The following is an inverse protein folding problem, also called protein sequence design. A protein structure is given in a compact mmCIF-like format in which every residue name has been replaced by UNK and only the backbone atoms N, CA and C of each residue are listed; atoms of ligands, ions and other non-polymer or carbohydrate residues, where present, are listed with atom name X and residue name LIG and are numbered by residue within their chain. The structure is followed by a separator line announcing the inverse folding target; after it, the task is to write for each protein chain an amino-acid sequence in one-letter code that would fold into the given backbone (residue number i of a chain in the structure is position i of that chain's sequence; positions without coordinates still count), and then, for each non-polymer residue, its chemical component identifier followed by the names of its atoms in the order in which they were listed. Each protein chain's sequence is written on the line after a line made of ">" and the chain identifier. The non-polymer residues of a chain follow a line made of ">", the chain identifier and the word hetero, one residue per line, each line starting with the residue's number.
data_IF_052849514772
#
_entry.id   IF_052849514772
#
_cell.length_a   1.000
_cell.length_b   1.000
_cell.length_c   1.000
_cell.angle_alpha   90.00
_cell.angle_beta   90.00
_cell.angle_gamma   90.00
#
_symmetry.space_group_name_H-M   'P 1'
#
loop_
_entity.id
_entity.type
_entity.pdbx_description
1 polymer ?
#
# COMPACT_ATOMS: atom_id res chain seq x y z
N UNK A 1 64.99 47.20 52.44
CA UNK A 1 65.47 47.49 50.58
C UNK A 1 64.77 46.66 50.18
N UNK A 2 63.16 46.13 49.66
CA UNK A 2 62.95 44.96 49.03
C UNK A 2 62.56 45.15 47.41
N UNK A 3 63.15 44.18 46.40
CA UNK A 3 63.02 43.96 45.07
C UNK A 3 61.58 43.89 44.43
N UNK A 4 61.36 44.43 43.40
CA UNK A 4 59.69 44.46 42.92
C UNK A 4 60.24 42.80 42.16
N UNK A 5 59.10 41.96 42.00
CA UNK A 5 58.88 40.87 41.00
C UNK A 5 57.45 41.48 40.48
N UNK A 6 58.03 41.42 38.78
CA UNK A 6 56.74 41.26 37.68
C UNK A 6 55.83 40.36 38.08
N UNK A 7 54.50 40.52 37.86
CA UNK A 7 53.57 39.20 37.42
C UNK A 7 53.31 39.69 36.22
N UNK A 8 53.58 38.19 35.45
CA UNK A 8 53.02 38.46 33.85
C UNK A 8 51.39 37.86 33.66
N UNK A 9 50.38 38.26 33.50
CA UNK A 9 49.22 37.86 33.47
C UNK A 9 49.25 36.65 32.08
N UNK A 10 49.17 35.56 32.05
CA UNK A 10 48.66 34.50 31.40
C UNK A 10 46.96 34.94 30.99
N UNK A 11 46.86 35.08 29.65
CA UNK A 11 45.60 35.04 29.17
C UNK A 11 45.42 33.66 28.80
N UNK A 12 44.37 33.01 28.93
CA UNK A 12 43.72 31.49 28.88
C UNK A 12 42.47 31.57 27.68
N UNK A 13 43.11 31.50 26.90
CA UNK A 13 42.12 31.78 25.58
C UNK A 13 41.34 30.20 25.24
N UNK A 14 39.77 30.09 26.38
CA UNK A 14 39.10 29.20 26.25
C UNK A 14 38.32 28.45 24.63
N UNK A 15 39.17 27.78 24.01
CA UNK A 15 38.16 27.36 22.70
C UNK A 15 37.33 26.34 22.97
N UNK A 16 35.75 26.89 22.52
CA UNK A 16 34.98 26.44 22.76
C UNK A 16 34.88 25.01 21.05
N UNK A 17 35.53 24.25 21.34
CA UNK A 17 35.25 22.98 19.63
C UNK A 17 34.24 22.66 19.81
N UNK A 18 33.56 22.79 18.64
CA UNK A 18 31.91 22.37 18.45
C UNK A 18 32.78 21.18 17.70
N UNK A 19 32.46 20.21 17.76
CA UNK A 19 32.57 18.54 17.50
C UNK A 19 31.42 18.44 16.24
N UNK A 20 31.68 19.19 15.36
CA UNK A 20 30.77 18.59 13.88
C UNK A 20 31.06 17.06 13.79
N UNK A 21 29.81 16.37 14.24
CA UNK A 21 30.07 14.75 14.09
C UNK A 21 28.99 14.73 12.49
N UNK A 22 30.67 14.34 11.53
CA UNK A 22 31.03 14.23 9.95
C UNK A 22 30.23 13.09 10.63
N UNK A 23 28.79 12.51 10.06
CA UNK A 23 27.79 11.90 9.83
C UNK A 23 28.97 11.49 7.94
N UNK A 24 29.77 9.91 8.39
CA UNK A 24 30.59 9.32 7.37
C UNK A 24 30.11 8.91 6.45
N UNK A 25 30.69 8.45 5.31
CA UNK A 25 30.16 8.69 3.88
C UNK A 25 29.84 6.74 3.89
N UNK A 26 30.03 6.41 5.03
CA UNK A 26 29.69 4.54 4.51
C UNK A 26 28.04 4.42 5.09
N UNK A 27 27.20 5.24 5.61
CA UNK A 27 25.74 5.11 5.41
C UNK A 27 24.92 5.97 4.79
N UNK A 28 25.12 6.17 3.70
CA UNK A 28 25.09 6.46 2.55
C UNK A 28 25.29 5.92 1.30
N UNK A 29 26.05 5.23 1.10
CA UNK A 29 26.73 4.29 0.52
C UNK A 29 25.90 2.55 0.84
N UNK A 30 25.83 2.29 2.14
CA UNK A 30 24.74 1.19 2.59
C UNK A 30 23.57 1.46 2.29
N UNK A 31 23.13 2.62 2.08
CA UNK A 31 21.90 2.63 1.98
C UNK A 31 21.31 3.09 0.27
N UNK A 32 22.14 2.98 -0.39
CA UNK A 32 22.03 3.13 -1.77
C UNK A 32 21.76 2.03 -2.50
N UNK A 33 22.26 0.62 -1.54
CA UNK A 33 22.73 -0.92 -2.03
C UNK A 33 21.54 -1.40 -1.52
N UNK A 34 20.57 -0.95 -0.49
CA UNK A 34 19.53 -1.36 -0.02
C UNK A 34 18.28 -1.51 -1.00
N UNK A 35 17.39 -3.28 -1.37
CA UNK A 35 16.22 -2.95 -1.54
C UNK A 35 15.40 -2.01 -0.94
N UNK A 36 14.83 -0.92 -1.77
CA UNK A 36 13.87 -0.16 -1.50
C UNK A 36 12.10 -1.33 -1.56
N UNK A 37 11.86 -1.16 -0.38
CA UNK A 37 10.57 -1.89 0.21
C UNK A 37 9.26 -0.96 0.41
N UNK A 38 8.24 -1.18 -0.92
CA UNK A 38 7.19 -0.04 -0.94
C UNK A 38 6.06 -1.14 -0.83
N UNK A 39 5.17 -1.06 0.40
CA UNK A 39 4.27 -1.84 0.59
C UNK A 39 2.95 -0.95 0.17
N UNK A 40 1.94 -1.86 -1.07
CA UNK A 40 1.15 -1.45 -1.82
C UNK A 40 -0.07 -1.48 -1.06
N UNK A 41 -0.17 -1.74 -0.06
CA UNK A 41 -1.41 -1.46 0.70
C UNK A 41 -1.70 -1.97 2.62
N UNK A 42 -1.63 -0.62 3.01
CA UNK A 42 -1.89 -0.87 4.67
C UNK A 42 -3.33 0.52 4.93
N UNK A 43 -3.75 0.33 6.60
CA UNK A 43 -4.81 0.73 6.35
C UNK A 43 -4.40 1.96 7.32
N UNK A 44 -5.45 2.59 7.78
CA UNK A 44 -5.10 3.69 8.75
C UNK A 44 -6.45 4.54 9.28
N UNK A 45 -6.96 4.95 10.55
CA UNK A 45 -8.19 4.58 11.32
C UNK A 45 -7.56 5.28 12.99
N UNK A 46 -8.83 6.33 12.98
CA UNK A 46 -9.01 7.22 14.47
C UNK A 46 -10.32 6.24 15.03
N UNK A 47 -10.36 6.32 16.39
CA UNK A 47 -10.92 6.21 17.35
C UNK A 47 -12.33 6.47 16.97
N UNK A 48 -13.56 6.04 17.01
CA UNK A 48 -14.89 6.55 16.39
C UNK A 48 -14.92 7.74 17.73
N UNK A 49 -16.06 8.99 16.47
CA UNK A 49 -16.27 9.66 17.50
C UNK A 49 -17.05 10.79 16.84
N UNK A 50 -17.68 12.28 17.79
CA UNK A 50 -18.69 12.44 16.39
C UNK A 50 -18.18 13.20 15.80
N UNK A 51 -17.29 13.43 15.16
CA UNK A 51 -16.46 13.91 14.72
C UNK A 51 -15.81 13.33 13.01
N UNK A 52 -16.02 11.48 13.58
CA UNK A 52 -15.44 10.74 12.91
C UNK A 52 -16.09 9.33 13.12
N UNK A 53 -17.18 10.00 12.50
CA UNK A 53 -18.81 8.67 12.43
C UNK A 53 -18.40 6.92 11.78
N UNK A 54 -18.55 6.42 12.02
CA UNK A 54 -18.37 4.81 11.38
C UNK A 54 -19.62 4.40 10.87
N UNK A 55 -19.36 4.01 9.47
CA UNK A 55 -20.88 3.44 8.94
C UNK A 55 -21.63 2.33 10.34
N UNK A 56 -22.89 2.71 10.23
CA UNK A 56 -23.67 1.94 11.18
C UNK A 56 -23.19 0.45 10.44
N UNK A 57 -22.75 -0.76 11.21
CA UNK A 57 -22.58 -2.04 10.83
C UNK A 57 -21.80 -2.40 10.57
N UNK A 58 -20.58 -1.36 10.05
CA UNK A 58 -19.43 -1.73 9.79
C UNK A 58 -18.39 -2.04 10.83
N UNK A 59 -17.36 -3.01 11.11
CA UNK A 59 -16.87 -3.00 12.48
C UNK A 59 -15.22 -2.93 11.88
N UNK A 60 -14.02 -2.22 12.53
CA UNK A 60 -12.72 -2.34 12.24
C UNK A 60 -11.83 -3.37 12.31
N UNK A 61 -10.83 -3.91 11.56
CA UNK A 61 -9.97 -5.05 11.59
C UNK A 61 -9.66 -5.33 12.85
N UNK A 62 -9.40 -4.46 13.47
CA UNK A 62 -8.43 -4.49 15.39
C UNK A 62 -9.67 -3.59 15.86
N UNK A 63 -9.65 -3.98 17.21
CA UNK A 63 -10.34 -3.12 18.07
C UNK A 63 -9.91 -1.91 18.40
N UNK A 64 -8.41 -1.97 18.68
CA UNK A 64 -7.88 -0.75 18.41
C UNK A 64 -7.59 0.31 17.45
N UNK A 65 -7.62 1.66 17.37
CA UNK A 65 -7.25 2.63 15.93
C UNK A 65 -5.61 2.12 15.55
N UNK A 66 -5.29 1.95 14.22
CA UNK A 66 -4.18 1.89 13.76
C UNK A 66 -3.81 3.05 13.53
N UNK A 67 -2.80 3.97 13.91
CA UNK A 67 -2.56 5.18 14.03
C UNK A 67 -1.41 5.43 13.21
N UNK A 68 -0.90 6.77 12.63
CA UNK A 68 -0.29 7.03 11.70
C UNK A 68 1.08 6.60 12.35
N UNK A 69 1.49 6.88 13.59
CA UNK A 69 2.42 6.94 14.89
C UNK A 69 2.86 4.95 14.54
N UNK A 70 1.81 4.65 15.08
CA UNK A 70 1.51 2.99 15.16
C UNK A 70 2.37 2.74 13.87
N UNK A 71 1.89 2.50 12.42
CA UNK A 71 2.26 2.53 11.46
C UNK A 71 3.51 2.47 11.04
N UNK A 72 4.07 4.22 11.31
CA UNK A 72 5.67 4.34 11.24
C UNK A 72 6.32 4.07 12.03
N UNK A 73 6.70 3.37 13.07
CA UNK A 73 7.31 2.85 13.92
C UNK A 73 7.73 1.36 13.70
N UNK A 74 6.13 0.63 13.15
CA UNK A 74 6.36 -0.74 12.74
C UNK A 74 7.00 -0.52 11.25
N UNK A 75 7.18 0.17 10.11
CA UNK A 75 7.49 0.45 9.11
C UNK A 75 9.34 0.72 9.17
N UNK A 76 9.36 1.37 10.41
CA UNK A 76 11.25 1.60 10.45
C UNK A 76 11.46 0.74 11.65
N UNK A 77 10.74 -0.08 12.40
CA UNK A 77 11.85 -1.13 12.51
C UNK A 77 11.72 -3.06 11.30
N UNK A 78 10.48 -2.34 10.42
CA UNK A 78 10.82 -3.84 9.72
C UNK A 78 11.48 -3.55 8.46
N UNK A 79 11.90 -2.15 8.53
CA UNK A 79 13.07 -1.70 7.09
C UNK A 79 12.15 -1.26 6.08
N UNK A 80 10.71 -0.80 6.12
CA UNK A 80 9.53 -0.32 5.09
C UNK A 80 9.72 1.10 4.82
N UNK A 81 10.35 1.03 3.22
CA UNK A 81 10.83 2.77 3.31
C UNK A 81 8.82 3.45 3.19
N UNK A 82 8.61 3.11 2.50
CA UNK A 82 7.18 3.69 1.98
C UNK A 82 6.00 3.16 1.65
N UNK A 83 4.70 3.36 2.12
CA UNK A 83 3.45 2.49 1.93
C UNK A 83 2.14 3.41 1.24
N UNK A 84 1.71 2.59 0.08
CA UNK A 84 0.33 3.16 -0.09
C UNK A 84 -0.43 2.90 0.65
N UNK A 85 -1.60 4.02 1.64
CA UNK A 85 -2.77 4.12 1.98
C UNK A 85 -3.96 4.27 1.72
N UNK A 86 -4.59 3.12 1.76
CA UNK A 86 -6.16 2.92 1.33
C UNK A 86 -6.78 3.22 2.83
N UNK A 87 -8.13 4.20 2.36
CA UNK A 87 -8.71 4.56 3.75
C UNK A 87 -9.42 3.20 3.55
N UNK A 88 -9.99 2.65 5.17
CA UNK A 88 -10.87 1.27 5.49
C UNK A 88 -12.10 2.37 4.97
N UNK A 89 -13.34 1.24 4.74
CA UNK A 89 -14.68 1.35 4.03
C UNK A 89 -15.44 1.74 5.60
N UNK A 90 -14.75 1.11 6.64
CA UNK A 90 -16.18 1.93 8.14
C UNK A 90 -15.90 3.21 8.56
N UNK A 91 -14.79 4.64 8.04
CA UNK A 91 -15.19 5.44 8.16
C UNK A 91 -16.19 6.11 6.94
N UNK A 92 -16.49 5.16 6.55
CA UNK A 92 -17.15 5.89 5.24
C UNK A 92 -15.99 5.87 4.04
N UNK A 93 -16.06 7.28 3.04
CA UNK A 93 -15.64 7.69 1.69
C UNK A 93 -14.80 8.94 2.46
N UNK A 94 -14.08 8.78 3.14
CA UNK A 94 -13.59 9.62 3.44
C UNK A 94 -11.89 9.43 3.50
N UNK A 95 -11.11 10.40 3.22
CA UNK A 95 -9.57 10.89 3.05
C UNK A 95 -8.97 11.24 3.69
N UNK A 96 -9.34 11.92 4.79
CA UNK A 96 -8.93 13.07 5.85
C UNK A 96 -7.91 12.64 6.24
N UNK A 97 -7.81 11.22 7.12
CA UNK A 97 -6.54 11.08 7.87
C UNK A 97 -5.55 10.14 7.27
N UNK A 98 -6.20 9.65 5.47
CA UNK A 98 -4.95 9.59 4.60
C UNK A 98 -4.12 10.65 4.51
N UNK A 99 -4.70 11.31 4.48
CA UNK A 99 -3.48 12.61 3.89
C UNK A 99 -3.35 13.60 5.00
N UNK A 100 -3.26 13.31 6.12
CA UNK A 100 -2.93 13.82 7.41
C UNK A 100 -1.46 13.10 7.58
N UNK A 101 -1.58 11.46 7.10
CA UNK A 101 -0.36 10.81 6.96
C UNK A 101 0.54 11.49 6.24
N UNK A 102 -0.17 11.84 4.96
CA UNK A 102 0.82 11.99 3.70
C UNK A 102 1.69 13.51 4.19
N UNK A 103 0.70 14.73 4.85
CA UNK A 103 1.27 15.88 5.11
C UNK A 103 1.90 15.91 6.28
N UNK A 104 2.25 14.73 6.97
CA UNK A 104 3.35 14.29 7.94
C UNK A 104 4.74 13.77 8.21
N UNK A 105 4.49 13.24 6.76
CA UNK A 105 5.63 12.23 6.30
C UNK A 105 5.62 12.19 4.26
N UNK A 106 5.35 13.35 4.03
CA UNK A 106 5.20 13.28 2.25
C UNK A 106 5.98 12.57 1.57
N UNK A 107 7.13 11.87 1.60
CA UNK A 107 8.30 11.01 1.35
C UNK A 107 7.65 9.79 1.21
N UNK A 108 6.74 9.54 2.36
CA UNK A 108 7.13 8.17 2.56
C UNK A 108 5.23 7.53 2.40
N UNK A 109 4.51 8.26 2.17
CA UNK A 109 2.99 8.12 1.88
C UNK A 109 2.78 8.75 0.48
N UNK A 110 1.27 7.62 -0.35
CA UNK A 110 0.49 8.05 -1.22
C UNK A 110 -0.77 7.65 -0.84
N UNK A 111 -1.93 8.11 -1.37
CA UNK A 111 -3.56 7.48 -1.09
C UNK A 111 -3.28 6.97 -2.29
N UNK A 112 -4.31 5.76 -1.80
CA UNK A 112 -5.51 5.39 -2.74
C UNK A 112 -6.87 5.84 -2.14
N UNK A 113 -7.73 6.56 -2.56
CA UNK A 113 -8.62 7.60 -2.06
C UNK A 113 -10.05 7.06 -2.27
N UNK A 114 -11.23 7.49 -1.10
CA UNK A 114 -11.72 6.50 -1.59
C UNK A 114 -13.41 7.93 -2.15
N UNK A 115 -14.20 6.93 -3.20
CA UNK A 115 -14.98 8.09 -3.61
C UNK A 115 -16.15 7.14 -3.45
N UNK A 116 -17.22 8.04 -3.44
CA UNK A 116 -19.11 7.67 -3.34
C UNK A 116 -19.68 7.09 -5.04
N UNK A 117 -19.24 6.27 -4.95
CA UNK A 117 -19.88 5.62 -6.29
C UNK A 117 -20.94 5.59 -6.96
N UNK A 118 -21.95 6.00 -5.75
CA UNK A 118 -23.33 5.77 -5.92
C UNK A 118 -23.45 7.07 -6.43
N UNK A 119 -23.46 8.19 -6.53
CA UNK A 119 -23.27 9.57 -6.50
C UNK A 119 -22.43 10.07 -7.98
N UNK A 120 -23.30 9.95 -9.20
CA UNK A 120 -22.12 10.22 -10.29
C UNK A 120 -21.71 11.69 -10.28
N UNK A 121 -22.21 12.85 -9.59
CA UNK A 121 -21.39 13.91 -9.47
C UNK A 121 -19.70 13.87 -9.26
N UNK A 122 -19.42 13.27 -8.09
CA UNK A 122 -18.38 12.73 -7.63
C UNK A 122 -17.15 12.67 -8.85
N UNK A 123 -18.24 12.43 -10.23
CA UNK A 123 -17.24 12.53 -11.63
C UNK A 123 -16.40 13.87 -11.28
N UNK A 124 -16.86 15.21 -11.05
CA UNK A 124 -16.53 16.29 -11.07
C UNK A 124 -15.12 16.14 -10.13
N UNK A 125 -14.94 15.66 -9.34
CA UNK A 125 -13.73 15.15 -8.62
C UNK A 125 -12.25 14.83 -9.13
N UNK A 126 -12.72 13.88 -10.10
CA UNK A 126 -11.28 13.36 -10.62
C UNK A 126 -10.49 14.31 -11.25
N UNK A 127 -11.23 15.16 -12.50
CA UNK A 127 -10.24 16.18 -12.91
C UNK A 127 -8.92 16.83 -12.07
N UNK A 128 -9.26 16.81 -10.76
CA UNK A 128 -8.66 17.86 -9.79
C UNK A 128 -8.49 16.59 -8.76
N UNK A 129 -8.74 15.23 -8.77
CA UNK A 129 -7.82 14.57 -7.59
C UNK A 129 -6.49 14.47 -7.39
N UNK A 130 -5.06 14.77 -8.40
CA UNK A 130 -4.09 14.51 -8.11
C UNK A 130 -3.78 16.18 -7.45
N UNK A 131 -4.37 16.80 -7.28
CA UNK A 131 -4.06 18.05 -6.57
C UNK A 131 -3.90 17.89 -5.17
N UNK A 132 -4.85 17.23 -4.47
CA UNK A 132 -4.53 16.75 -2.93
C UNK A 132 -3.12 16.22 -3.06
N UNK A 133 -2.10 16.69 -2.77
CA UNK A 133 -0.95 16.46 -1.91
C UNK A 133 -1.26 14.84 -1.28
N UNK A 134 -0.22 14.15 -2.45
CA UNK A 134 -0.18 12.70 -2.10
C UNK A 134 -1.05 11.66 -2.39
N UNK A 135 -2.15 12.17 -2.87
CA UNK A 135 -3.44 11.47 -3.77
C UNK A 135 -3.09 10.71 -4.72
N UNK A 136 -3.00 9.68 -4.75
CA UNK A 136 -2.37 8.56 -5.91
C UNK A 136 -3.02 8.44 -7.33
N UNK A 137 -4.54 7.82 -6.89
CA UNK A 137 -5.45 7.12 -7.29
C UNK A 137 -6.80 7.18 -6.21
N UNK A 138 -7.52 5.82 -7.12
CA UNK A 138 -8.82 5.62 -6.32
C UNK A 138 -8.94 3.79 -6.10
N UNK A 139 -9.58 3.63 -4.55
CA UNK A 139 -9.98 2.19 -4.34
C UNK A 139 -11.49 2.48 -4.72
N UNK A 140 -12.02 1.16 -5.34
CA UNK A 140 -13.37 0.76 -5.00
C UNK A 140 -13.06 -0.53 -4.69
N UNK A 141 -14.35 -0.85 -4.21
CA UNK A 141 -14.66 -2.31 -3.55
C UNK A 141 -16.48 -2.89 -3.66
N UNK A 142 -16.19 -4.08 -4.46
CA UNK A 142 -17.12 -5.00 -4.14
C UNK A 142 -17.24 -5.84 -3.90
N UNK A 143 -17.60 -5.99 -2.49
CA UNK A 143 -17.70 -7.23 -1.56
C UNK A 143 -18.59 -7.53 -0.38
N UNK A 144 -19.90 -6.57 -0.66
CA UNK A 144 -20.28 -6.78 0.24
C UNK A 144 -22.15 -6.53 -0.79
N UNK A 145 -23.47 -7.29 0.10
CA UNK A 145 -24.45 -7.03 -0.66
C UNK A 145 -24.99 -5.46 -1.47
N UNK A 146 -24.84 -4.77 -0.69
CA UNK A 146 -24.76 -3.40 -1.22
C UNK A 146 -23.85 -2.64 -2.49
N UNK A 147 -22.59 -3.41 -2.50
CA UNK A 147 -21.86 -2.72 -3.71
C UNK A 147 -21.34 -4.19 -4.66
N UNK A 148 -21.75 -5.31 -4.37
CA UNK A 148 -21.79 -6.34 -5.59
C UNK A 148 -22.11 -5.45 -6.97
N UNK A 149 -23.91 -5.16 -6.61
CA UNK A 149 -24.24 -5.20 -7.66
C UNK A 149 -23.79 -3.91 -8.70
N UNK A 150 -22.89 -2.98 -7.80
CA UNK A 150 -22.81 -1.79 -9.07
C UNK A 150 -21.80 -1.72 -10.28
N UNK A 151 -21.15 -3.42 -10.01
CA UNK A 151 -20.88 -3.74 -11.29
C UNK A 151 -21.56 -3.83 -12.36
N UNK A 152 -22.74 -4.29 -12.18
CA UNK A 152 -23.49 -4.65 -13.54
C UNK A 152 -24.67 -3.90 -13.10
N UNK A 153 -25.23 -3.07 -12.24
CA UNK A 153 -26.71 -2.29 -12.24
C UNK A 153 -26.64 -0.95 -13.04
N UNK A 154 -25.60 -0.93 -13.51
CA UNK A 154 -25.27 0.36 -14.04
C UNK A 154 -24.71 1.43 -12.95
N UNK A 155 -24.34 1.38 -11.46
CA UNK A 155 -24.19 2.42 -10.74
C UNK A 155 -22.56 2.87 -11.17
N UNK A 156 -22.01 1.78 -11.02
CA UNK A 156 -20.34 2.14 -11.22
C UNK A 156 -19.81 2.87 -12.94
N UNK A 157 -21.00 2.71 -13.87
CA UNK A 157 -20.89 2.71 -15.01
C UNK A 157 -20.10 4.24 -15.74
N UNK A 158 -20.00 5.50 -14.70
CA UNK A 158 -20.09 6.63 -15.19
C UNK A 158 -18.34 6.70 -14.77
N UNK A 159 -18.08 5.92 -13.73
CA UNK A 159 -17.11 6.00 -12.80
C UNK A 159 -15.56 5.50 -13.96
N UNK A 160 -15.80 4.59 -14.47
CA UNK A 160 -14.81 3.78 -15.29
C UNK A 160 -14.01 4.82 -16.75
N UNK A 161 -15.02 5.36 -17.59
CA UNK A 161 -14.29 6.54 -18.40
C UNK A 161 -13.97 7.66 -17.75
N UNK A 162 -14.38 7.75 -16.48
CA UNK A 162 -13.92 9.07 -15.84
C UNK A 162 -12.66 9.10 -15.26
N UNK A 163 -12.47 7.79 -14.56
CA UNK A 163 -11.35 7.67 -13.95
C UNK A 163 -9.86 7.08 -15.25
N UNK A 164 -10.35 6.92 -16.19
CA UNK A 164 -9.58 6.40 -17.75
C UNK A 164 -9.15 8.14 -17.90
N UNK A 165 -10.02 8.98 -18.31
CA UNK A 165 -10.12 10.76 -18.90
C UNK A 165 -9.16 11.20 -17.94
N UNK A 166 -9.51 10.58 -16.79
CA UNK A 166 -8.80 11.69 -15.28
C UNK A 166 -6.87 10.63 -15.48
N UNK A 167 -6.59 10.24 -15.93
CA UNK A 167 -5.36 9.14 -16.09
C UNK A 167 -5.01 8.61 -14.40
N UNK A 168 -5.95 8.10 -13.68
CA UNK A 168 -6.19 7.79 -12.38
C UNK A 168 -5.61 6.59 -12.46
N UNK A 169 -4.82 5.67 -11.63
CA UNK A 169 -4.67 4.62 -11.07
C UNK A 169 -6.21 4.07 -10.34
N UNK A 170 -6.58 2.57 -10.65
CA UNK A 170 -7.80 2.61 -9.54
C UNK A 170 -7.51 0.80 -9.13
N UNK A 171 -7.48 1.25 -8.00
CA UNK A 171 -7.06 -0.19 -7.31
C UNK A 171 -9.01 -0.51 -6.68
N UNK A 172 -9.18 -1.71 -7.28
CA UNK A 172 -10.02 -2.87 -7.50
C UNK A 172 -10.16 -4.09 -6.21
N UNK A 173 -11.04 -4.07 -5.15
CA UNK A 173 -11.39 -5.37 -4.69
C UNK A 173 -12.67 -5.94 -4.71
N UNK A 174 -12.82 -7.32 -5.74
CA UNK A 174 -14.19 -7.51 -6.49
C UNK A 174 -14.03 -8.80 -6.56
N UNK A 175 -13.58 -10.06 -4.81
CA UNK A 175 -13.65 -11.25 -4.58
C UNK A 175 -14.97 -11.81 -4.87
N UNK A 176 -14.23 -13.17 -5.44
CA UNK A 176 -15.47 -13.88 -6.52
C UNK A 176 -16.21 -12.95 -7.94
N UNK A 177 -15.75 -11.93 -8.13
CA UNK A 177 -16.21 -11.01 -9.20
C UNK A 177 -15.52 -10.66 -10.04
N UNK A 178 -14.35 -10.83 -9.99
CA UNK A 178 -12.93 -10.82 -11.38
C UNK A 178 -13.24 -10.80 -12.44
N UNK A 179 -13.59 -12.04 -13.28
CA UNK A 179 -14.41 -11.66 -14.41
C UNK A 179 -14.97 -11.12 -14.84
N UNK A 180 -16.02 -10.03 -14.16
CA UNK A 180 -16.65 -9.10 -14.65
C UNK A 180 -16.19 -7.98 -15.00
N UNK A 181 -14.62 -7.68 -14.32
CA UNK A 181 -13.66 -6.90 -14.56
C UNK A 181 -12.82 -6.58 -16.22
N UNK A 182 -12.52 -7.75 -16.59
CA UNK A 182 -12.41 -7.74 -17.98
C UNK A 182 -12.90 -7.01 -19.10
N UNK A 183 -14.64 -7.20 -19.36
CA UNK A 183 -14.74 -6.14 -20.38
C UNK A 183 -14.95 -4.87 -20.03
N UNK A 184 -14.70 -4.52 -18.91
CA UNK A 184 -14.50 -3.13 -18.40
C UNK A 184 -13.34 -2.45 -18.78
N UNK A 185 -11.85 -3.14 -18.66
CA UNK A 185 -10.59 -3.10 -19.04
C UNK A 185 -10.51 -2.74 -20.08
N UNK A 186 -10.74 -4.50 -21.11
CA UNK A 186 -11.37 -4.23 -22.03
C UNK A 186 -11.87 -2.54 -23.07
N UNK A 187 -13.12 -2.19 -22.53
CA UNK A 187 -13.76 -1.13 -22.99
C UNK A 187 -12.72 0.55 -22.77
N UNK A 188 -12.12 0.39 -21.47
CA UNK A 188 -11.74 1.05 -21.21
C UNK A 188 -9.56 0.95 -21.12
N UNK A 189 -9.02 1.17 -22.42
CA UNK A 189 -7.48 0.31 -22.56
C UNK A 189 -6.57 1.40 -21.73
N UNK A 190 -6.75 2.39 -21.73
CA UNK A 190 -6.05 3.54 -20.62
C UNK A 190 -6.24 3.43 -19.12
N UNK A 191 -7.23 2.68 -18.97
CA UNK A 191 -7.76 2.41 -17.35
C UNK A 191 -6.34 1.73 -16.78
N UNK A 192 -5.78 2.15 -15.31
CA UNK A 192 -4.77 1.56 -15.03
C UNK A 192 -5.35 0.75 -14.00
N UNK A 193 -5.95 -0.43 -14.00
CA UNK A 193 -6.44 -1.26 -13.09
C UNK A 193 -5.39 -1.86 -12.62
N UNK A 194 -5.67 -1.73 -11.23
CA UNK A 194 -5.22 -2.51 -10.19
C UNK A 194 -5.53 -4.26 -9.25
N UNK A 195 -6.20 -4.81 -9.38
CA UNK A 195 -6.89 -5.92 -8.80
C UNK A 195 -6.14 -6.40 -7.05
N UNK A 196 -6.40 -6.04 -6.58
CA UNK A 196 -6.51 -6.54 -5.07
C UNK A 196 -6.44 -7.55 -4.57
N UNK A 197 -5.30 -7.86 -3.93
CA UNK A 197 -5.15 -9.32 -2.91
C UNK A 197 -5.42 -10.94 -4.22
N UNK A 198 -5.53 -10.32 -5.63
CA UNK A 198 -5.40 -11.72 -6.62
C UNK A 198 -6.68 -11.94 -6.50
N UNK A 199 -7.97 -10.79 -5.90
CA UNK A 199 -9.49 -11.39 -5.80
C UNK A 199 -9.86 -11.89 -5.01
N UNK A 200 -9.14 -12.10 -4.18
CA UNK A 200 -9.29 -13.42 -3.17
C UNK A 200 -9.78 -12.66 -1.67
N UNK A 201 -10.00 -13.53 -0.93
CA UNK A 201 -10.68 -13.03 0.69
C UNK A 201 -10.48 -14.65 1.20
N UNK A 202 -10.37 -14.47 2.82
CA UNK A 202 -10.10 -15.91 3.85
C UNK A 202 -11.27 -16.36 3.70
N UNK A 203 -12.25 -15.87 3.49
CA UNK A 203 -13.55 -17.01 3.23
C UNK A 203 -13.34 -18.00 2.26
N UNK A 204 -12.86 -17.52 1.42
CA UNK A 204 -12.22 -18.42 -0.13
C UNK A 204 -11.97 -19.77 0.43
N UNK A 205 -11.14 -19.70 1.35
CA UNK A 205 -10.20 -20.59 1.88
C UNK A 205 -11.36 -21.78 2.57
N UNK A 206 -12.13 -21.67 3.27
CA UNK A 206 -13.46 -22.20 3.71
C UNK A 206 -13.94 -23.45 2.65
N UNK A 207 -14.43 -22.32 1.62
CA UNK A 207 -15.50 -22.31 0.80
C UNK A 207 -14.50 -23.25 -0.70
N UNK A 208 -13.29 -23.56 -0.75
CA UNK A 208 -12.75 -24.11 -1.40
C UNK A 208 -12.88 -23.66 -3.02
N UNK A 209 -12.84 -22.28 -2.65
CA UNK A 209 -12.64 -21.53 -4.13
C UNK A 209 -11.72 -20.24 -4.43
N UNK A 210 -9.96 -21.08 -3.99
CA UNK A 210 -9.13 -20.49 -4.02
C UNK A 210 -8.59 -20.47 -5.28
N UNK A 211 -8.76 -21.91 -5.98
CA UNK A 211 -8.40 -21.96 -7.53
C UNK A 211 -9.12 -21.44 -8.53
N UNK A 212 -10.34 -21.23 -8.58
CA UNK A 212 -11.40 -20.21 -9.57
C UNK A 212 -10.92 -18.66 -9.49
N UNK A 213 -10.65 -18.34 -8.09
CA UNK A 213 -10.57 -16.89 -7.94
C UNK A 213 -8.77 -16.83 -8.37
N UNK A 214 -8.08 -17.53 -8.17
CA UNK A 214 -6.87 -17.54 -9.12
C UNK A 214 -6.70 -17.64 -10.54
N UNK A 215 -7.75 -18.34 -11.29
CA UNK A 215 -7.91 -18.69 -12.52
C UNK A 215 -8.42 -17.64 -13.43
N UNK A 216 -9.58 -16.76 -12.20
CA UNK A 216 -9.87 -15.42 -13.11
C UNK A 216 -8.72 -14.42 -12.50
N UNK A 217 -8.03 -14.14 -11.63
CA UNK A 217 -6.57 -13.51 -11.52
C UNK A 217 -5.68 -13.27 -12.74
N UNK A 218 -5.62 -14.94 -13.28
CA UNK A 218 -4.67 -15.12 -14.19
C UNK A 218 -5.21 -14.73 -15.72
N UNK A 219 -6.19 -14.87 -16.14
CA UNK A 219 -7.08 -14.64 -17.11
C UNK A 219 -7.49 -12.35 -17.34
N UNK A 220 -7.12 -11.99 -16.33
CA UNK A 220 -7.05 -10.68 -16.66
C UNK A 220 -5.56 -10.38 -17.08
N UNK A 221 -4.67 -10.96 -17.18
CA UNK A 221 -3.20 -10.36 -17.06
C UNK A 221 -2.86 -10.48 -18.70
N UNK A 222 -3.84 -10.71 -19.31
CA UNK A 222 -3.73 -10.55 -21.17
C UNK A 222 -4.17 -9.26 -21.15
N UNK A 223 -4.72 -8.54 -20.35
CA UNK A 223 -4.92 -6.86 -20.22
C UNK A 223 -3.89 -6.34 -20.16
N UNK A 224 -3.13 -6.12 -20.91
CA UNK A 224 -2.10 -4.50 -20.59
C UNK A 224 -1.76 -3.87 -19.56
N UNK A 225 -3.34 -3.36 -19.38
CA UNK A 225 -3.12 -1.88 -18.58
C UNK A 225 -3.95 -2.85 -17.18
N UNK A 226 -3.82 -4.06 -16.94
CA UNK A 226 -4.34 -4.43 -15.49
C UNK A 226 -3.46 -4.99 -15.08
N UNK A 227 -3.21 -4.58 -13.30
CA UNK A 227 -2.06 -5.16 -12.06
C UNK A 227 -2.41 -5.52 -11.25
N UNK A 228 -1.72 -6.63 -10.49
CA UNK A 228 -2.07 -7.02 -9.52
C UNK A 228 -1.45 -6.58 -8.74
N UNK A 229 -1.73 -7.14 -6.98
CA UNK A 229 -1.12 -7.21 -5.90
C UNK A 229 -1.14 -8.19 -5.29
N UNK A 230 0.00 -8.81 -5.17
CA UNK A 230 0.51 -9.91 -4.52
C UNK A 230 0.30 -9.86 -2.81
N UNK A 231 -0.68 -9.78 -2.52
CA UNK A 231 -0.44 -9.25 -1.23
C UNK A 231 -1.63 -10.22 -0.40
N UNK A 232 -1.89 -10.10 1.09
CA UNK A 232 -2.11 -10.78 2.35
C UNK A 232 -2.19 -12.19 2.36
N UNK A 233 -0.75 -12.17 1.76
CA UNK A 233 -0.18 -13.97 2.21
C UNK A 233 -0.91 -14.64 3.82
N UNK A 234 -0.49 -14.02 4.51
CA UNK A 234 -1.00 -14.33 5.86
C UNK A 234 -2.69 -14.96 6.01
N UNK A 235 -3.26 -13.69 5.26
CA UNK A 235 -5.05 -13.50 5.72
C UNK A 235 -5.37 -15.02 4.55
N UNK A 236 -4.99 -16.01 3.80
CA UNK A 236 -5.27 -16.22 2.64
C UNK A 236 -4.73 -17.53 3.07
N UNK A 237 -3.40 -18.03 3.86
CA UNK A 237 -2.97 -19.33 4.42
C UNK A 237 -3.61 -19.97 5.52
N UNK A 238 -3.74 -21.25 5.13
CA UNK A 238 -4.00 -21.82 6.34
C UNK A 238 -2.70 -22.27 7.12
N UNK A 239 -1.52 -22.31 6.67
CA UNK A 239 -0.62 -22.68 7.19
C UNK A 239 0.50 -21.46 8.01
N UNK A 240 0.42 -21.52 9.32
CA UNK A 240 1.76 -20.84 9.72
C UNK A 240 2.90 -19.95 8.55
N UNK A 241 3.47 -19.28 9.48
CA UNK A 241 4.72 -18.66 8.47
C UNK A 241 5.80 -20.01 8.21
N UNK A 242 6.46 -20.30 7.48
CA UNK A 242 6.49 -19.22 5.95
C UNK A 242 4.91 -19.15 4.51
N UNK A 243 4.25 -19.73 5.14
CA UNK A 243 3.39 -19.65 4.13
C UNK A 243 3.17 -20.48 3.45
N UNK A 244 3.34 -21.66 3.00
CA UNK A 244 3.97 -22.60 2.04
C UNK A 244 2.68 -23.09 0.87
N UNK A 245 2.13 -23.10 1.27
CA UNK A 245 0.58 -23.25 0.55
C UNK A 245 -0.25 -22.51 -0.07
N UNK A 246 0.21 -21.13 0.34
CA UNK A 246 0.34 -20.31 -0.92
C UNK A 246 1.30 -19.71 -2.07
N UNK A 247 2.23 -20.12 -1.73
CA UNK A 247 3.64 -19.88 -2.59
C UNK A 247 3.37 -20.17 -3.97
N UNK A 248 2.59 -21.56 -4.30
CA UNK A 248 1.95 -22.07 -5.80
C UNK A 248 0.63 -21.06 -6.58
N UNK A 249 0.00 -20.15 -5.97
CA UNK A 249 -0.75 -19.34 -6.18
C UNK A 249 0.43 -18.42 -6.16
N UNK A 250 0.78 -17.50 -5.32
CA UNK A 250 1.72 -16.70 -6.01
C UNK A 250 2.42 -16.73 -7.29
N UNK A 251 3.19 -17.62 -7.40
CA UNK A 251 3.99 -17.63 -8.51
C UNK A 251 3.11 -18.16 -9.74
N UNK A 252 1.54 -18.53 -10.22
CA UNK A 252 1.09 -18.68 -10.97
C UNK A 252 0.74 -17.15 -11.25
N UNK A 253 0.14 -16.63 -10.50
CA UNK A 253 -0.17 -15.15 -10.73
C UNK A 253 0.99 -14.06 -11.37
N UNK A 254 2.69 -14.10 -10.80
CA UNK A 254 3.29 -13.63 -11.05
C UNK A 254 3.87 -14.26 -12.13
N UNK A 255 3.63 -15.48 -12.63
CA UNK A 255 4.57 -15.51 -14.33
C UNK A 255 3.18 -14.93 -14.85
N UNK A 256 2.22 -14.76 -14.36
CA UNK A 256 1.06 -14.36 -16.01
C UNK A 256 0.98 -12.84 -15.87
N UNK A 257 1.83 -12.12 -15.23
CA UNK A 257 1.73 -10.60 -14.51
C UNK A 257 3.01 -10.27 -14.89
N UNK A 258 4.10 -10.86 -15.00
CA UNK A 258 5.45 -10.62 -14.66
C UNK A 258 5.75 -9.47 -13.57
N UNK A 259 7.07 -9.24 -13.64
CA UNK A 259 7.73 -8.39 -11.90
C UNK A 259 6.82 -7.08 -11.72
N UNK A 260 6.95 -6.25 -13.01
CA UNK A 260 6.38 -5.07 -13.09
C UNK A 260 5.05 -4.84 -13.05
N UNK A 261 4.39 -5.86 -13.25
CA UNK A 261 2.75 -5.45 -12.80
C UNK A 261 2.13 -6.35 -11.57
N UNK A 262 3.20 -6.74 -11.09
CA UNK A 262 2.97 -7.60 -9.41
C UNK A 262 3.89 -6.85 -8.27
N UNK A 263 2.35 -6.16 -7.22
CA UNK A 263 3.02 -5.41 -6.28
C UNK A 263 2.45 -6.12 -5.08
N UNK A 264 3.76 -6.57 -4.33
CA UNK A 264 3.88 -6.48 -2.93
C UNK A 264 3.19 -5.75 -2.10
N UNK A 265 2.09 -6.34 -1.08
CA UNK A 265 1.81 -5.13 0.00
C UNK A 265 1.41 -6.25 1.51
N UNK A 266 1.29 -5.50 2.20
CA UNK A 266 0.48 -6.70 3.42
C UNK A 266 -0.94 -6.66 3.65
N UNK A 267 -1.52 -5.55 3.81
CA UNK A 267 -2.35 -5.60 4.16
C UNK A 267 -2.92 -5.98 5.96
N UNK A 268 -1.85 -5.31 6.15
CA UNK A 268 -1.35 -5.91 7.39
C UNK A 268 -2.29 -5.96 8.81
N UNK A 269 -3.49 -4.84 8.60
CA UNK A 269 -4.08 -4.92 9.90
C UNK A 269 -5.45 -6.45 9.32
N UNK A 270 -5.39 -6.59 8.45
CA UNK A 270 -6.40 -7.54 7.60
C UNK A 270 -6.26 -9.05 8.36
N UNK A 271 -5.14 -9.38 8.78
CA UNK A 271 -4.43 -10.49 9.34
C UNK A 271 -3.23 -10.47 10.44
N UNK A 272 -3.50 -8.80 11.28
CA UNK A 272 -2.26 -8.73 12.22
C UNK A 272 -1.95 -9.93 12.87
N UNK A 273 -2.46 -10.17 13.72
CA UNK A 273 -1.91 -11.49 14.57
C UNK A 273 -1.27 -12.98 13.54
N UNK A 274 -1.65 -12.96 12.97
CA UNK A 274 -0.94 -14.06 12.20
C UNK A 274 0.52 -14.25 11.37
N UNK A 275 1.24 -12.57 11.63
CA UNK A 275 2.56 -12.43 11.14
C UNK A 275 2.97 -11.27 11.80
N UNK A 276 4.10 -11.08 11.84
CA UNK A 276 5.03 -9.68 12.16
C UNK A 276 5.08 -9.21 10.33
N UNK A 277 5.14 -7.62 10.70
CA UNK A 277 5.48 -7.07 9.28
C UNK A 277 6.88 -7.84 9.13
N UNK A 278 8.13 -8.03 9.43
CA UNK A 278 9.01 -8.38 8.92
C UNK A 278 9.06 -9.81 8.33
N UNK A 279 8.10 -10.86 8.94
CA UNK A 279 7.58 -11.85 8.27
C UNK A 279 6.88 -11.49 6.80
N UNK A 280 5.77 -10.67 6.66
CA UNK A 280 5.47 -10.49 5.18
C UNK A 280 6.38 -10.42 4.51
N UNK A 281 7.43 -9.39 4.70
CA UNK A 281 8.97 -8.92 3.78
C UNK A 281 9.90 -10.63 3.61
N UNK A 282 10.16 -10.93 4.55
CA UNK A 282 11.26 -12.47 4.39
C UNK A 282 10.30 -13.55 3.61
N UNK A 283 8.98 -13.25 3.54
CA UNK A 283 8.03 -14.00 3.11
C UNK A 283 8.41 -14.31 1.24
N UNK A 284 8.51 -12.92 0.74
CA UNK A 284 8.82 -12.25 -0.54
C UNK A 284 10.08 -12.30 -0.85
N UNK A 285 10.68 -12.28 0.22
CA UNK A 285 12.57 -12.22 -0.29
C UNK A 285 13.54 -13.00 0.08
N UNK A 286 13.26 -13.78 1.16
CA UNK A 286 13.50 -14.80 1.10
C UNK A 286 12.92 -16.72 0.81
N UNK A 287 11.73 -16.61 1.40
CA UNK A 287 11.19 -18.15 1.11
C UNK A 287 10.15 -17.96 -0.18
N UNK A 288 10.25 -17.53 -1.36
CA UNK A 288 9.46 -17.74 -2.33
C UNK A 288 10.58 -17.35 -3.62
N UNK A 289 11.17 -18.93 -3.70
CA UNK A 289 12.45 -19.20 -4.56
C UNK A 289 12.06 -19.08 -6.13
N UNK A 290 11.09 -19.12 -6.50
CA UNK A 290 11.10 -18.78 -7.62
C UNK A 290 11.45 -17.01 -8.15
N UNK A 291 10.78 -16.21 -7.02
CA UNK A 291 11.50 -14.47 -7.55
C UNK A 291 13.06 -14.26 -7.60
N UNK A 292 13.69 -14.29 -8.59
CA UNK A 292 14.68 -13.63 -8.59
C UNK A 292 15.10 -12.34 -8.00
N UNK A 293 16.52 -11.93 -7.66
CA UNK A 293 16.69 -10.64 -7.25
C UNK A 293 16.15 -9.37 -7.73
N UNK A 294 16.09 -9.67 -9.07
CA UNK A 294 15.55 -8.20 -10.01
C UNK A 294 14.05 -8.36 -9.53
N UNK A 295 13.41 -9.63 -9.79
CA UNK A 295 12.09 -9.58 -9.85
C UNK A 295 11.43 -9.36 -8.07
N UNK A 296 12.47 -9.35 -7.03
CA UNK A 296 12.12 -8.93 -5.86
C UNK A 296 12.46 -7.66 -5.68
N UNK A 297 13.12 -7.02 -6.52
CA UNK A 297 13.19 -5.80 -6.69
C UNK A 297 12.27 -4.68 -7.06
N UNK A 298 11.61 -5.08 -8.53
CA UNK A 298 10.50 -4.89 -9.00
C UNK A 298 9.23 -4.87 -7.60
N UNK A 299 9.12 -6.25 -7.78
CA UNK A 299 7.64 -6.36 -6.99
C UNK A 299 7.50 -5.86 -5.47
N UNK A 300 8.59 -5.38 -4.50
CA UNK A 300 8.78 -5.05 -3.39
C UNK A 300 8.54 -3.43 -3.24
N UNK A 301 9.36 -3.31 -4.64
CA UNK A 301 8.79 -1.56 -4.59
C UNK A 301 8.63 -0.88 -5.89
N UNK A 302 9.87 -1.54 -7.19
CA UNK A 302 10.18 -0.45 -8.46
C UNK A 302 8.41 -0.17 -9.00
N UNK A 303 7.78 -1.44 -8.88
CA UNK A 303 6.69 -1.99 -9.79
C UNK A 303 5.57 -0.54 -9.19
N UNK A 304 5.15 -1.28 -8.24
CA UNK A 304 3.86 0.27 -7.58
C UNK A 304 4.68 1.77 -7.69
N UNK A 305 5.60 2.49 -7.38
CA UNK A 305 6.27 3.69 -7.60
C UNK A 305 6.14 3.83 -8.94
N UNK A 306 6.31 3.18 -10.24
CA UNK A 306 6.62 3.18 -11.43
C UNK A 306 4.92 3.77 -11.35
N UNK A 307 3.75 2.75 -10.91
CA UNK A 307 2.64 3.05 -11.91
C UNK A 307 1.99 3.69 -11.03
N UNK A 308 2.40 4.71 -9.79
CA UNK A 308 1.70 5.90 -9.08
C UNK A 308 2.26 6.86 -9.39
N UNK A 309 3.61 6.95 -10.32
CA UNK A 309 4.54 7.58 -10.75
C UNK A 309 5.00 8.71 -9.72
N UNK A 310 5.51 7.76 -8.39
CA UNK A 310 5.92 7.94 -7.24
C UNK A 310 7.77 8.24 -7.07
N UNK A 311 7.93 9.06 -7.81
CA UNK A 311 9.64 9.49 -7.38
C UNK A 311 10.29 9.58 -6.09
#
# INVERSE_FOLDING_TARGET
>A
MPTRRNFVAGTLATGTGALLATQGPHKAAAQADRRQIVDAQVHLWKAESPEWKWVPGLQPQLPEPFTIERLVSMMDEAGVDRAVIVPPSWPGDRNDYALEAVKRYPTRFRVMGRIPLQDPKSADLLPKWKEQQGMAGIRVTFNNAQTIPWLTDGTANWFWPAAEKAGLPVMCFAPGRVSLLGPIVERHPQLALILDHMGLTAAMLKDNRVEDAIGQAVALAKYPNVSVKLSASPGISREPYPFRDVAGHLKRVFEAYGPQRGYWGTDLTNSYAKASYRQRISHFTEELSFLSDSDKDWVMGRAIMQRLQWT
#
